data_IF_483300188850
#
_entry.id   IF_483300188850
#
_cell.length_a   1.000
_cell.length_b   1.000
_cell.length_c   1.000
_cell.angle_alpha   90.00
_cell.angle_beta   90.00
_cell.angle_gamma   90.00
#
_symmetry.space_group_name_H-M   'P 1'
#
loop_
_entity.id
_entity.type
_entity.pdbx_description
1 polymer ?
#
# COMPACT_ATOMS: atom_id res chain seq x y z
N UNK A 1 -8.05 -1.98 39.81
CA UNK A 1 -9.40 -1.25 39.84
C UNK A 1 -8.93 0.64 39.35
N UNK A 2 -9.49 0.79 38.99
CA UNK A 2 -9.96 2.49 38.75
C UNK A 2 -10.56 2.33 36.85
N UNK A 3 -11.53 2.65 36.94
CA UNK A 3 -12.48 2.62 35.58
C UNK A 3 -12.60 4.76 35.38
N UNK A 4 -11.92 5.14 34.04
CA UNK A 4 -12.58 5.72 33.77
C UNK A 4 -12.84 5.79 31.96
N UNK A 5 -14.81 5.94 32.16
CA UNK A 5 -15.78 5.39 30.91
C UNK A 5 -15.49 6.98 29.53
N UNK A 6 -15.43 6.28 28.49
CA UNK A 6 -15.83 7.60 27.52
C UNK A 6 -14.82 7.96 26.63
N UNK A 7 -14.30 7.02 26.29
CA UNK A 7 -13.39 7.06 24.50
C UNK A 7 -12.89 6.46 23.51
N UNK A 8 -13.13 6.18 22.84
CA UNK A 8 -12.63 4.82 21.73
C UNK A 8 -11.02 4.76 21.91
N UNK A 9 -10.59 3.93 22.87
CA UNK A 9 -9.11 3.45 22.96
C UNK A 9 -8.82 2.66 21.81
N UNK A 10 -7.54 3.68 21.31
CA UNK A 10 -6.70 3.16 20.24
C UNK A 10 -5.52 2.94 20.74
N UNK A 11 -5.79 1.35 20.90
CA UNK A 11 -4.90 0.35 20.84
C UNK A 11 -3.57 0.07 20.19
N UNK A 12 -2.88 1.30 19.89
CA UNK A 12 -1.41 0.95 19.00
C UNK A 12 -0.46 -0.83 19.98
N UNK A 13 -0.03 -1.15 18.79
CA UNK A 13 1.05 -2.36 19.57
C UNK A 13 2.48 -1.38 18.82
N UNK A 14 3.15 -1.01 19.81
CA UNK A 14 5.00 -0.71 19.18
C UNK A 14 5.17 -2.23 19.01
N UNK A 15 5.89 -2.80 17.80
CA UNK A 15 6.19 -3.36 17.29
C UNK A 15 7.77 -2.76 16.77
N UNK A 16 8.95 -3.07 17.89
CA UNK A 16 10.45 -3.06 17.72
C UNK A 16 10.26 -4.15 16.77
N UNK A 17 10.86 -4.16 15.53
CA UNK A 17 11.20 -5.28 14.78
C UNK A 17 12.86 -5.20 14.61
N UNK A 18 13.67 -5.87 14.71
CA UNK A 18 14.96 -6.30 14.67
C UNK A 18 15.25 -6.49 13.22
N UNK A 19 16.21 -5.56 12.69
CA UNK A 19 16.90 -6.98 11.22
C UNK A 19 18.17 -7.94 12.00
N UNK A 20 18.21 -9.03 11.46
CA UNK A 20 19.70 -9.36 11.51
C UNK A 20 19.86 -9.80 10.42
N UNK A 21 21.55 -9.05 10.14
CA UNK A 21 22.12 -9.98 8.83
C UNK A 21 21.82 -10.98 8.40
N UNK A 22 21.09 -11.49 7.07
CA UNK A 22 20.41 -12.49 6.44
C UNK A 22 21.69 -12.77 5.27
N UNK A 23 22.27 -14.13 5.34
CA UNK A 23 23.01 -14.25 4.73
C UNK A 23 22.59 -14.81 3.16
N UNK A 24 23.90 -14.00 2.59
CA UNK A 24 23.95 -13.51 0.78
C UNK A 24 22.92 -14.81 -0.23
N UNK A 25 23.40 -13.26 -1.02
CA UNK A 25 22.87 -14.13 -2.61
C UNK A 25 21.90 -15.13 -2.40
N UNK A 26 20.11 -14.53 -2.82
CA UNK A 26 19.43 -15.17 -3.61
C UNK A 26 19.01 -14.50 -4.11
N UNK A 27 19.06 -13.99 -5.75
CA UNK A 27 17.99 -13.35 -6.85
C UNK A 27 17.21 -14.74 -7.42
N UNK A 28 15.85 -14.87 -7.03
CA UNK A 28 14.94 -15.75 -8.32
C UNK A 28 14.29 -14.50 -9.23
N UNK A 29 14.57 -14.66 -10.34
CA UNK A 29 14.43 -14.04 -11.70
C UNK A 29 13.14 -15.23 -11.73
N UNK A 30 11.87 -14.77 -11.53
CA UNK A 30 10.72 -15.97 -11.85
C UNK A 30 10.13 -15.46 -13.09
N UNK A 31 10.44 -16.16 -14.25
CA UNK A 31 10.10 -16.34 -15.43
C UNK A 31 8.71 -17.31 -15.27
N UNK A 32 7.60 -16.71 -15.32
CA UNK A 32 6.37 -17.74 -15.36
C UNK A 32 6.48 -18.71 -16.73
N UNK A 33 7.25 -20.09 -16.79
CA UNK A 33 6.93 -21.14 -17.18
C UNK A 33 5.95 -22.15 -16.80
N UNK A 34 4.56 -21.48 -17.40
CA UNK A 34 3.34 -22.60 -17.74
C UNK A 34 3.62 -23.97 -18.40
N UNK A 35 3.79 -24.80 -17.54
CA UNK A 35 3.74 -26.51 -18.17
C UNK A 35 3.08 -27.25 -17.24
N UNK A 36 1.45 -27.25 -18.43
CA UNK A 36 0.45 -28.25 -18.10
C UNK A 36 0.79 -29.75 -18.62
N UNK A 37 1.30 -30.63 -17.47
CA UNK A 37 0.78 -32.33 -17.89
C UNK A 37 0.41 -33.22 -17.28
N UNK A 38 -0.87 -33.29 -17.28
CA UNK A 38 -1.56 -34.34 -16.60
C UNK A 38 -1.08 -35.65 -17.30
N UNK A 39 -0.65 -36.48 -15.77
CA UNK A 39 -0.65 -37.81 -16.16
C UNK A 39 -1.83 -38.60 -16.30
N UNK A 40 -2.23 -39.62 -16.95
CA UNK A 40 -2.82 -40.79 -16.54
C UNK A 40 -3.01 -41.64 -18.09
N UNK A 41 -2.44 -42.71 -18.53
CA UNK A 41 -2.88 -43.67 -18.94
C UNK A 41 -3.00 -43.93 -20.68
N UNK A 42 -2.27 -44.77 -21.09
CA UNK A 42 -2.24 -46.02 -21.60
C UNK A 42 -3.37 -46.29 -22.96
N UNK A 43 -3.72 -46.43 -24.28
CA UNK A 43 -3.59 -47.75 -24.65
C UNK A 43 -3.46 -47.41 -26.52
N UNK A 44 -2.78 -48.40 -26.98
CA UNK A 44 -2.76 -49.08 -28.36
C UNK A 44 -2.83 -48.27 -29.79
N UNK A 45 -2.06 -48.57 -30.36
CA UNK A 45 -1.86 -48.16 -32.01
C UNK A 45 -2.82 -48.58 -32.86
N UNK A 46 -3.44 -48.20 -33.99
CA UNK A 46 -3.31 -48.87 -35.36
C UNK A 46 -3.24 -47.71 -36.40
N UNK A 47 -2.47 -48.18 -37.36
CA UNK A 47 -2.41 -47.53 -38.71
C UNK A 47 -3.28 -47.74 -39.40
N UNK A 48 -3.87 -46.37 -40.34
CA UNK A 48 -4.39 -46.74 -41.50
C UNK A 48 -4.19 -45.23 -42.69
N UNK A 49 -3.54 -45.91 -43.31
CA UNK A 49 -3.43 -44.84 -44.67
C UNK A 49 -4.75 -44.38 -45.63
N UNK A 50 -5.09 -43.56 -45.58
CA UNK A 50 -6.21 -42.98 -46.96
C UNK A 50 -5.63 -41.17 -47.35
N UNK A 51 -4.84 -41.07 -48.71
CA UNK A 51 -4.86 -39.96 -49.28
C UNK A 51 -6.24 -39.57 -49.80
N UNK A 52 -7.09 -38.39 -49.35
CA UNK A 52 -7.39 -38.12 -50.82
C UNK A 52 -7.02 -35.99 -50.28
N UNK A 53 -7.05 -35.14 -51.21
CA UNK A 53 -6.66 -33.88 -51.43
C UNK A 53 -7.75 -33.03 -51.88
N UNK A 54 -7.82 -31.67 -51.19
CA UNK A 54 -8.73 -31.08 -51.91
C UNK A 54 -8.79 -29.76 -51.12
N UNK A 55 -7.87 -28.34 -51.08
CA UNK A 55 -7.99 -27.31 -51.81
C UNK A 55 -9.01 -26.52 -50.78
N UNK A 56 -8.35 -25.10 -50.42
CA UNK A 56 -9.18 -24.02 -50.00
C UNK A 56 -9.73 -23.63 -48.54
N UNK A 57 -9.11 -23.19 -47.83
CA UNK A 57 -9.32 -21.70 -46.88
C UNK A 57 -8.41 -21.21 -46.11
N UNK A 58 -7.50 -20.53 -46.71
CA UNK A 58 -6.54 -19.54 -46.27
C UNK A 58 -6.59 -18.37 -45.76
N UNK A 59 -7.87 -18.24 -44.49
CA UNK A 59 -8.54 -17.06 -44.40
C UNK A 59 -9.07 -16.96 -43.12
N UNK A 60 -8.43 -18.58 -42.29
CA UNK A 60 -8.81 -18.02 -40.85
C UNK A 60 -7.63 -17.79 -40.11
N UNK A 61 -6.62 -17.46 -40.26
CA UNK A 61 -5.38 -17.94 -39.62
C UNK A 61 -4.68 -16.38 -39.24
N UNK A 62 -5.36 -15.71 -39.71
CA UNK A 62 -4.90 -14.10 -39.66
C UNK A 62 -5.34 -13.69 -38.57
N UNK A 63 -6.82 -13.83 -38.27
CA UNK A 63 -7.70 -13.18 -37.21
C UNK A 63 -7.32 -13.98 -35.88
N UNK A 64 -6.99 -15.04 -35.74
CA UNK A 64 -6.24 -15.55 -34.06
C UNK A 64 -5.22 -15.34 -33.76
N UNK A 65 -4.26 -14.87 -34.61
CA UNK A 65 -3.03 -14.39 -34.40
C UNK A 65 -3.08 -12.69 -33.59
N UNK A 66 -3.81 -11.92 -33.88
CA UNK A 66 -4.20 -10.53 -33.08
C UNK A 66 -4.86 -10.44 -31.46
N UNK A 67 -5.21 -11.93 -31.51
CA UNK A 67 -6.24 -11.89 -29.83
C UNK A 67 -5.30 -11.69 -28.88
N UNK A 68 -3.68 -12.59 -28.86
CA UNK A 68 -3.40 -12.87 -27.75
C UNK A 68 -1.79 -11.55 -27.53
N UNK A 69 -1.98 -10.47 -27.87
CA UNK A 69 -1.22 -9.47 -27.07
C UNK A 69 -1.90 -8.85 -25.94
N UNK A 70 -2.24 -9.76 -24.63
CA UNK A 70 -2.48 -9.51 -23.68
C UNK A 70 -1.39 -8.95 -23.06
N UNK A 71 -1.10 -7.02 -23.07
CA UNK A 71 -0.25 -6.62 -22.59
C UNK A 71 -0.22 -7.05 -20.97
N UNK A 72 0.90 -7.76 -20.99
CA UNK A 72 0.71 -8.63 -19.30
C UNK A 72 0.85 -7.50 -18.24
N UNK A 73 0.21 -7.84 -17.21
CA UNK A 73 -0.27 -7.02 -16.23
C UNK A 73 0.95 -7.55 -15.15
N UNK A 74 2.25 -6.72 -15.54
CA UNK A 74 3.58 -7.02 -14.75
C UNK A 74 4.13 -5.24 -14.22
N UNK A 75 5.06 -5.85 -12.72
CA UNK A 75 5.16 -4.21 -12.10
C UNK A 75 6.56 -4.65 -12.07
N UNK A 76 7.22 -3.68 -11.90
CA UNK A 76 9.20 -3.89 -12.14
C UNK A 76 9.46 -2.93 -11.18
N UNK A 77 10.49 -3.54 -10.82
CA UNK A 77 11.33 -2.80 -9.49
C UNK A 77 12.02 -1.08 -10.19
N UNK A 78 12.37 -0.36 -9.68
CA UNK A 78 12.52 1.29 -9.79
C UNK A 78 13.67 0.86 -8.31
N UNK A 79 15.38 0.75 -8.93
CA UNK A 79 16.19 0.76 -8.30
C UNK A 79 16.80 2.83 -7.82
N UNK A 80 17.02 2.53 -6.77
CA UNK A 80 18.06 4.11 -6.59
C UNK A 80 19.31 3.62 -6.42
N UNK A 81 20.20 4.31 -6.71
CA UNK A 81 21.71 4.29 -5.98
C UNK A 81 21.82 5.17 -4.69
N UNK A 82 21.76 4.66 -3.81
CA UNK A 82 21.58 4.83 -2.06
C UNK A 82 22.99 5.19 -1.97
N UNK A 83 24.22 5.39 -1.86
CA UNK A 83 25.52 5.48 -1.50
C UNK A 83 25.93 5.16 0.32
N UNK A 84 25.23 5.94 0.54
CA UNK A 84 24.86 5.60 2.06
C UNK A 84 24.35 4.82 2.96
N UNK A 85 23.46 3.94 2.14
CA UNK A 85 22.76 2.95 2.69
C UNK A 85 23.30 2.00 2.55
N UNK A 86 23.61 0.88 3.80
CA UNK A 86 24.80 0.02 4.32
C UNK A 86 23.95 -1.44 2.81
N UNK A 87 24.90 -2.44 2.62
CA UNK A 87 24.36 -3.68 2.03
C UNK A 87 23.46 -4.71 2.65
N UNK A 88 23.18 -4.33 3.84
CA UNK A 88 21.99 -5.19 4.61
C UNK A 88 20.67 -4.13 4.28
N UNK A 89 20.10 -5.31 3.37
CA UNK A 89 18.27 -4.65 2.62
C UNK A 89 17.43 -5.10 3.43
N UNK A 90 16.27 -4.45 3.44
CA UNK A 90 14.78 -5.51 3.89
C UNK A 90 14.10 -4.64 3.51
N UNK A 91 13.12 -5.73 3.08
CA UNK A 91 11.94 -4.91 2.30
C UNK A 91 10.77 -5.00 3.16
N UNK A 92 9.54 -3.91 2.96
CA UNK A 92 8.40 -3.88 3.27
C UNK A 92 7.48 -3.59 2.50
N UNK A 93 5.98 -4.52 2.59
CA UNK A 93 5.28 -4.29 1.99
C UNK A 93 3.86 -3.18 2.85
N UNK A 94 3.07 -2.27 2.11
CA UNK A 94 1.86 -1.73 2.10
C UNK A 94 1.01 -2.58 1.55
N UNK A 95 -0.25 -3.02 2.17
CA UNK A 95 -1.16 -3.63 1.09
C UNK A 95 -2.42 -3.43 1.54
N UNK A 96 -4.01 -2.97 1.52
CA UNK A 96 -5.12 -3.40 1.32
C UNK A 96 -5.73 -4.15 1.11
N UNK A 97 -6.29 -5.33 1.23
CA UNK A 97 -5.89 -6.28 0.58
C UNK A 97 -7.76 -6.33 0.06
N UNK A 98 -8.38 -5.68 0.26
CA UNK A 98 -10.40 -5.66 0.41
C UNK A 98 -10.47 -6.85 0.95
N UNK A 99 -11.17 -6.31 2.20
CA UNK A 99 -12.22 -7.21 3.28
C UNK A 99 -13.16 -8.61 2.91
N UNK A 100 -13.33 -9.29 2.40
CA UNK A 100 -14.24 -10.35 2.23
C UNK A 100 -15.99 -9.61 2.71
N UNK A 101 -15.79 -9.05 3.38
CA UNK A 101 -17.07 -8.42 4.01
C UNK A 101 -17.08 -7.20 3.08
N UNK A 102 -15.93 -6.65 3.26
CA UNK A 102 -16.25 -5.05 2.57
C UNK A 102 -16.49 -5.46 0.94
N UNK A 103 -16.24 -6.36 0.44
CA UNK A 103 -16.15 -6.31 -0.94
C UNK A 103 -17.67 -7.04 -1.29
N UNK A 104 -18.22 -7.73 -0.66
CA UNK A 104 -19.49 -8.02 -0.69
C UNK A 104 -20.55 -7.05 -0.05
N UNK A 105 -20.39 -6.33 1.07
CA UNK A 105 -20.85 -5.09 1.20
C UNK A 105 -21.40 -3.84 0.02
N UNK A 106 -20.02 -3.61 -0.64
CA UNK A 106 -19.82 -2.57 -1.29
C UNK A 106 -20.01 -3.06 -3.17
N UNK A 107 -20.69 -4.08 -3.29
CA UNK A 107 -20.80 -4.54 -4.56
C UNK A 107 -21.17 -3.04 -5.53
N UNK A 108 -21.58 -1.89 -5.51
CA UNK A 108 -21.80 -1.02 -6.36
C UNK A 108 -20.71 -0.49 -6.83
N UNK A 109 -19.58 -0.95 -6.32
CA UNK A 109 -18.40 -0.61 -6.62
C UNK A 109 -17.64 -1.20 -7.33
N UNK A 110 -18.23 -2.19 -7.62
CA UNK A 110 -17.89 -3.44 -8.46
C UNK A 110 -18.26 -4.52 -9.24
N UNK A 111 -19.29 -3.18 -10.16
CA UNK A 111 -20.32 -3.51 -11.12
C UNK A 111 -19.47 -4.29 -11.94
N UNK A 112 -18.40 -3.43 -12.79
CA UNK A 112 -17.54 -3.81 -13.62
C UNK A 112 -16.21 -5.18 -13.22
N UNK A 113 -16.61 -5.52 -12.05
CA UNK A 113 -15.66 -6.59 -12.04
C UNK A 113 -16.81 -8.12 -11.97
N UNK A 114 -16.05 -9.26 -12.62
CA UNK A 114 -16.53 -10.36 -12.78
C UNK A 114 -16.52 -10.99 -11.52
N UNK A 115 -17.67 -11.46 -11.22
CA UNK A 115 -18.06 -12.01 -9.71
C UNK A 115 -17.47 -13.19 -8.94
N UNK A 116 -16.80 -13.80 -10.14
CA UNK A 116 -15.58 -14.95 -9.87
C UNK A 116 -14.13 -14.50 -9.33
N UNK A 117 -13.68 -12.57 -9.83
CA UNK A 117 -12.35 -12.19 -9.11
C UNK A 117 -13.04 -11.83 -7.87
N UNK A 118 -14.08 -11.63 -7.40
CA UNK A 118 -14.60 -11.19 -5.78
C UNK A 118 -14.52 -12.13 -4.89
N UNK A 119 -14.47 -13.45 -5.03
CA UNK A 119 -14.49 -14.25 -4.21
C UNK A 119 -13.43 -14.54 -3.46
N UNK A 120 -13.56 -14.47 -2.20
CA UNK A 120 -12.43 -14.85 -1.66
C UNK A 120 -11.25 -15.68 -1.86
N UNK A 121 -11.17 -16.84 -1.74
CA UNK A 121 -11.14 -18.19 -2.21
C UNK A 121 -9.97 -17.97 -3.73
N UNK A 122 -10.47 -16.67 -4.66
CA UNK A 122 -9.87 -16.02 -5.63
C UNK A 122 -8.98 -14.95 -5.26
N UNK A 123 -9.33 -14.68 -4.74
CA UNK A 123 -8.42 -13.09 -4.13
C UNK A 123 -7.26 -14.04 -3.26
N UNK A 124 -7.64 -14.65 -2.16
CA UNK A 124 -6.68 -15.03 -1.27
C UNK A 124 -5.56 -15.70 -2.01
N UNK A 125 -5.83 -16.52 -3.15
CA UNK A 125 -4.69 -17.42 -3.87
C UNK A 125 -3.83 -16.14 -4.08
N UNK A 126 -4.04 -15.46 -5.02
CA UNK A 126 -3.48 -13.68 -6.11
C UNK A 126 -3.00 -13.66 -4.81
N UNK A 127 -3.62 -12.79 -3.76
CA UNK A 127 -3.14 -11.79 -2.48
C UNK A 127 -1.76 -12.56 -2.33
N UNK A 128 -1.40 -13.88 -1.95
CA UNK A 128 -0.16 -14.73 -1.05
C UNK A 128 0.37 -15.18 -2.40
N UNK A 129 0.58 -15.03 -3.76
CA UNK A 129 1.32 -15.62 -4.82
C UNK A 129 2.38 -13.98 -4.95
N UNK A 130 1.33 -13.43 -4.68
CA UNK A 130 2.19 -11.76 -5.21
C UNK A 130 3.16 -11.27 -3.68
N UNK A 131 2.24 -11.77 -2.68
CA UNK A 131 3.17 -11.29 -1.17
C UNK A 131 4.43 -12.17 -1.44
N UNK A 132 4.18 -13.59 -1.51
CA UNK A 132 5.23 -14.96 -1.28
C UNK A 132 6.41 -14.44 -2.47
N UNK A 133 6.00 -14.22 -3.80
CA UNK A 133 6.79 -13.93 -4.91
C UNK A 133 8.01 -13.00 -4.35
N UNK A 134 7.18 -11.35 -3.94
CA UNK A 134 7.94 -10.72 -3.49
C UNK A 134 9.29 -10.60 -2.27
N UNK A 135 8.71 -11.85 -1.83
CA UNK A 135 9.56 -12.31 -0.33
C UNK A 135 10.07 -11.36 0.64
N UNK A 136 9.15 -10.40 1.05
CA UNK A 136 9.12 -9.03 1.87
C UNK A 136 9.92 -9.52 3.42
N UNK A 137 10.53 -9.23 3.83
CA UNK A 137 10.86 -8.90 5.81
C UNK A 137 9.74 -8.46 6.21
N UNK A 138 8.76 -7.26 6.09
CA UNK A 138 7.77 -7.12 6.84
C UNK A 138 6.58 -6.48 5.83
N UNK A 139 5.45 -7.14 6.33
CA UNK A 139 3.67 -7.42 5.47
C UNK A 139 2.78 -6.32 6.18
N UNK A 140 2.46 -5.14 6.24
CA UNK A 140 1.51 -4.97 6.84
C UNK A 140 0.54 -4.88 5.63
N UNK A 141 -0.87 -5.25 6.55
CA UNK A 141 -2.40 -5.18 5.66
C UNK A 141 -3.02 -4.74 6.14
N UNK A 142 -3.79 -4.27 5.34
CA UNK A 142 -5.23 -2.83 5.93
C UNK A 142 -6.20 -4.26 5.38
N UNK A 143 -7.63 -3.72 6.06
CA UNK A 143 -9.17 -4.53 5.71
C UNK A 143 -8.69 -5.82 5.94
N UNK A 144 -7.74 -6.54 6.50
CA UNK A 144 -8.07 -8.03 7.00
C UNK A 144 -9.27 -8.58 8.17
N UNK A 145 -10.67 -9.05 6.91
CA UNK A 145 -11.33 -9.75 8.30
C UNK A 145 -11.36 -11.11 8.54
N UNK A 146 -10.31 -11.92 7.38
CA UNK A 146 -10.37 -13.27 7.49
C UNK A 146 -8.30 -13.62 7.79
N UNK A 147 -8.04 -12.97 8.97
CA UNK A 147 -6.90 -13.56 9.09
C UNK A 147 -5.53 -14.56 9.29
N UNK A 148 -6.25 -15.23 9.90
CA UNK A 148 -6.21 -17.21 9.89
C UNK A 148 -5.83 -17.79 8.51
N UNK A 149 -7.03 -17.30 7.66
CA UNK A 149 -6.83 -17.97 6.07
C UNK A 149 -5.44 -17.48 5.48
N UNK A 150 -5.17 -15.93 5.65
CA UNK A 150 -4.00 -15.73 5.21
C UNK A 150 -2.52 -16.39 5.83
N UNK A 151 -2.71 -15.80 6.97
CA UNK A 151 -1.59 -16.44 8.31
C UNK A 151 -1.14 -18.24 7.74
N UNK A 152 -2.40 -18.78 7.96
CA UNK A 152 -2.25 -20.41 7.47
C UNK A 152 -1.27 -20.42 6.26
N UNK A 153 -1.27 -19.52 4.88
CA UNK A 153 -0.75 -19.53 4.20
C UNK A 153 1.02 -19.08 4.33
N UNK A 154 0.69 -17.78 4.69
CA UNK A 154 2.25 -17.28 5.03
C UNK A 154 3.49 -17.49 6.35
N UNK A 155 2.29 -18.22 7.00
CA UNK A 155 3.13 -18.81 8.07
C UNK A 155 3.57 -20.32 7.76
N UNK A 156 3.10 -20.92 6.52
CA UNK A 156 4.09 -21.93 6.02
C UNK A 156 5.75 -21.48 5.42
N UNK A 157 4.90 -19.93 4.70
CA UNK A 157 6.40 -19.00 4.02
C UNK A 157 7.14 -18.80 4.85
N UNK A 158 7.43 -18.67 6.32
CA UNK A 158 8.09 -18.21 7.31
C UNK A 158 8.17 -17.36 7.58
N UNK A 159 6.56 -16.94 8.21
CA UNK A 159 6.08 -15.51 8.58
C UNK A 159 5.57 -15.74 9.82
N UNK A 160 6.27 -14.90 10.90
CA UNK A 160 5.40 -14.68 12.03
C UNK A 160 4.02 -13.67 12.00
N UNK A 161 3.37 -13.36 12.94
CA UNK A 161 2.21 -12.10 12.60
C UNK A 161 1.54 -12.38 13.88
N UNK A 162 0.94 -10.88 13.79
CA UNK A 162 0.08 -10.06 14.58
C UNK A 162 -0.97 -9.66 13.77
N UNK A 163 -2.31 -8.89 14.54
CA UNK A 163 -3.76 -8.62 13.88
C UNK A 163 -4.41 -7.90 15.00
N UNK A 164 -4.76 -6.64 14.41
CA UNK A 164 -5.64 -6.04 15.47
C UNK A 164 -7.00 -5.59 14.24
N UNK A 165 -7.93 -6.10 14.99
CA UNK A 165 -8.87 -5.79 14.42
C UNK A 165 -9.34 -4.58 15.00
N UNK A 166 -10.08 -3.33 14.33
CA UNK A 166 -10.78 -2.24 14.59
C UNK A 166 -11.60 -2.15 16.20
N UNK A 167 -11.98 -0.74 16.56
CA UNK A 167 -12.55 -1.14 17.54
C UNK A 167 -14.32 -1.19 17.05
N UNK A 168 -15.34 -1.68 17.79
CA UNK A 168 -16.34 -1.23 17.74
C UNK A 168 -17.02 -2.59 16.91
N UNK A 169 -17.93 -2.53 15.80
CA UNK A 169 -18.69 -3.79 15.05
C UNK A 169 -18.00 -3.94 14.31
N UNK A 170 -17.04 -3.33 13.77
CA UNK A 170 -15.97 -3.66 12.81
C UNK A 170 -15.44 -4.89 12.47
N UNK A 171 -15.36 -5.92 11.50
CA UNK A 171 -15.36 -6.95 11.22
C UNK A 171 -14.11 -7.02 10.98
N UNK A 172 -13.19 -5.93 10.32
CA UNK A 172 -11.93 -5.79 9.22
C UNK A 172 -11.14 -5.23 10.34
N UNK A 173 -9.79 -5.22 9.74
CA UNK A 173 -8.22 -4.24 10.49
C UNK A 173 -6.95 -4.76 9.84
N UNK A 174 -5.91 -4.21 11.05
CA UNK A 174 -4.40 -4.15 10.14
C UNK A 174 -3.93 -5.53 10.78
N UNK A 175 -3.37 -6.08 9.35
CA UNK A 175 -2.34 -7.26 10.13
C UNK A 175 -1.16 -6.83 10.10
N UNK A 176 0.29 -7.23 11.03
CA UNK A 176 1.26 -7.26 10.16
C UNK A 176 2.03 -8.87 10.33
N UNK A 177 3.13 -9.06 9.42
CA UNK A 177 3.60 -10.21 9.58
C UNK A 177 5.25 -10.08 9.46
N UNK A 178 5.64 -10.59 9.97
CA UNK A 178 7.73 -10.65 9.71
C UNK A 178 8.35 -11.95 9.46
N UNK A 179 9.34 -12.24 8.78
CA UNK A 179 10.54 -12.92 8.89
C UNK A 179 10.49 -13.88 9.97
N UNK A 180 10.48 -15.09 10.10
CA UNK A 180 10.49 -15.40 11.85
C UNK A 180 11.88 -15.59 12.18
N UNK A 181 12.97 -15.36 11.50
CA UNK A 181 14.05 -14.70 11.95
C UNK A 181 14.85 -13.72 12.21
N UNK A 182 13.69 -12.63 11.68
CA UNK A 182 13.46 -11.13 12.58
C UNK A 182 12.93 -11.23 14.01
N UNK A 183 13.44 -11.69 15.10
CA UNK A 183 13.19 -12.09 16.18
C UNK A 183 13.70 -10.30 16.99
N UNK A 184 12.98 -10.12 18.01
CA UNK A 184 13.38 -9.28 18.89
C UNK A 184 14.49 -9.64 19.75
N UNK A 185 15.61 -9.06 19.57
CA UNK A 185 16.98 -9.33 20.22
C UNK A 185 17.28 -8.17 21.21
N UNK A 186 18.15 -8.63 21.83
CA UNK A 186 18.62 -7.73 23.29
C UNK A 186 19.81 -7.62 22.64
N UNK A 187 20.43 -7.49 21.57
CA UNK A 187 21.37 -7.13 21.65
C UNK A 187 22.19 -6.12 20.88
N UNK A 188 23.64 -6.02 20.27
CA UNK A 188 23.72 -5.04 19.42
C UNK A 188 23.74 -5.19 17.87
N UNK A 189 22.01 -5.49 17.72
CA UNK A 189 21.04 -5.22 16.73
C UNK A 189 20.46 -3.74 16.01
N UNK A 190 20.65 -3.79 14.49
CA UNK A 190 19.66 -2.53 14.06
C UNK A 190 18.21 -2.75 14.52
N UNK A 191 17.71 -1.60 14.26
CA UNK A 191 16.06 -1.95 15.22
C UNK A 191 15.45 -0.84 14.22
N UNK A 192 14.33 -1.19 13.99
CA UNK A 192 13.07 -0.24 13.29
C UNK A 192 12.06 -0.20 13.58
N UNK A 193 10.83 0.75 13.99
CA UNK A 193 9.69 1.05 14.54
C UNK A 193 8.85 1.21 13.24
N UNK A 194 7.97 -0.29 13.07
CA UNK A 194 7.37 -0.33 11.92
C UNK A 194 5.97 0.24 12.49
N UNK A 195 5.08 1.32 11.61
CA UNK A 195 3.23 1.39 11.87
C UNK A 195 2.79 0.82 10.57
N UNK A 196 1.70 0.56 11.13
CA UNK A 196 0.52 0.34 10.09
C UNK A 196 -0.70 0.59 10.21
N UNK A 197 -1.43 1.75 9.64
CA UNK A 197 -2.42 2.54 9.67
C UNK A 197 -3.76 2.08 8.60
N UNK A 198 -5.11 2.12 9.00
CA UNK A 198 -6.19 2.09 8.05
C UNK A 198 -6.96 3.39 8.84
N UNK A 199 -6.68 4.91 7.73
CA UNK A 199 -7.22 6.03 8.36
C UNK A 199 -8.57 5.75 7.79
N UNK A 200 -9.96 6.45 8.94
CA UNK A 200 -10.87 7.29 8.44
C UNK A 200 -11.08 7.31 6.81
N UNK A 201 -11.81 6.33 5.75
CA UNK A 201 -12.69 6.80 4.68
C UNK A 201 -13.16 7.94 4.12
N UNK A 202 -14.14 8.56 5.29
CA UNK A 202 -14.89 9.21 4.53
C UNK A 202 -14.49 10.99 4.31
N UNK A 203 -14.91 10.84 3.11
CA UNK A 203 -13.98 12.02 2.26
C UNK A 203 -14.34 12.88 3.10
N UNK A 204 -15.91 13.49 3.73
CA UNK A 204 -16.04 14.85 4.25
C UNK A 204 -15.39 15.04 5.47
N UNK A 205 -14.79 14.08 6.46
CA UNK A 205 -13.72 14.04 8.02
C UNK A 205 -12.42 14.55 7.76
N UNK A 206 -11.71 15.56 7.16
CA UNK A 206 -10.32 15.59 7.32
C UNK A 206 -10.15 15.89 8.42
N UNK A 207 -10.67 16.39 9.64
CA UNK A 207 -10.41 16.95 10.98
C UNK A 207 -9.93 15.30 11.62
N UNK A 208 -11.16 14.02 11.63
CA UNK A 208 -10.88 12.79 12.38
C UNK A 208 -9.25 12.25 11.43
N UNK A 209 -9.40 12.67 10.26
CA UNK A 209 -8.61 11.73 9.55
C UNK A 209 -6.96 12.46 10.05
N UNK A 210 -7.03 14.00 10.01
CA UNK A 210 -5.99 14.42 10.57
C UNK A 210 -5.42 13.68 11.86
N UNK A 211 -6.54 13.88 12.95
CA UNK A 211 -5.85 13.54 14.03
C UNK A 211 -5.79 12.19 14.41
N UNK A 212 -6.20 11.25 13.53
CA UNK A 212 -5.98 9.50 13.66
C UNK A 212 -4.19 9.91 13.26
N UNK A 213 -4.21 10.58 12.39
CA UNK A 213 -2.40 10.21 11.68
C UNK A 213 -1.62 11.46 12.37
N UNK A 214 -2.22 12.12 13.37
CA UNK A 214 -1.05 12.62 14.54
C UNK A 214 -0.86 11.83 15.53
N UNK A 215 -1.93 11.43 15.89
CA UNK A 215 -2.30 10.54 16.98
C UNK A 215 -1.07 9.12 16.70
N UNK A 216 -0.80 8.78 15.58
CA UNK A 216 0.21 7.33 15.07
C UNK A 216 0.89 8.15 15.06
N UNK A 217 1.55 9.40 14.64
CA UNK A 217 2.83 9.97 14.29
C UNK A 217 3.64 10.50 15.78
N UNK A 218 2.13 10.98 16.46
CA UNK A 218 2.84 11.27 18.00
C UNK A 218 3.83 9.88 18.85
N UNK A 219 2.65 9.18 18.40
CA UNK A 219 3.13 7.48 19.56
C UNK A 219 4.55 6.85 18.96
N UNK A 220 4.40 6.86 17.61
CA UNK A 220 5.40 6.67 16.39
C UNK A 220 7.14 7.60 17.32
N UNK A 221 6.86 8.46 17.54
CA UNK A 221 7.90 9.77 17.97
C UNK A 221 8.13 8.93 19.28
N UNK A 222 7.50 9.31 20.31
CA UNK A 222 7.81 8.45 21.51
C UNK A 222 8.20 7.43 21.79
N UNK A 223 8.10 6.25 20.50
CA UNK A 223 8.26 4.91 20.92
C UNK A 223 10.04 4.51 20.44
N UNK A 224 10.17 5.79 18.90
CA UNK A 224 11.79 5.72 18.41
C UNK A 224 12.32 6.75 19.38
N UNK A 225 11.97 7.21 20.22
CA UNK A 225 12.92 8.11 21.46
C UNK A 225 13.09 7.20 22.33
N UNK A 226 12.25 6.16 22.93
CA UNK A 226 12.18 5.22 23.82
C UNK A 226 13.19 4.01 23.58
N UNK A 227 13.59 4.18 22.05
CA UNK A 227 14.39 2.97 22.09
C UNK A 227 15.36 3.47 21.13
N UNK A 228 15.71 4.45 21.35
CA UNK A 228 17.46 5.21 21.41
C UNK A 228 16.79 5.76 19.51
N UNK A 229 16.02 6.58 19.45
CA UNK A 229 15.94 7.51 18.52
C UNK A 229 15.67 6.41 16.98
N UNK A 230 15.38 5.51 17.48
CA UNK A 230 15.77 3.97 16.01
C UNK A 230 14.62 4.58 14.73
N UNK A 231 14.48 4.20 13.92
CA UNK A 231 14.21 4.89 12.60
C UNK A 231 12.72 4.11 12.35
N UNK A 232 11.87 4.98 11.69
CA UNK A 232 10.46 4.26 11.61
C UNK A 232 9.67 4.29 10.26
N UNK A 233 9.42 3.54 10.02
CA UNK A 233 8.88 3.26 8.72
C UNK A 233 7.31 3.39 9.34
N UNK A 234 6.32 4.15 8.79
CA UNK A 234 4.65 4.19 8.60
C UNK A 234 4.34 3.87 7.29
N UNK A 235 3.23 2.87 7.31
CA UNK A 235 2.45 2.56 5.87
C UNK A 235 1.15 2.25 6.16
N UNK A 236 0.41 2.58 5.46
CA UNK A 236 -0.98 1.67 5.31
C UNK A 236 -2.01 2.63 4.20
N UNK A 237 -2.94 2.85 4.34
CA UNK A 237 -4.21 3.54 3.71
C UNK A 237 -4.44 4.46 4.66
N UNK A 238 -3.97 5.66 3.93
CA UNK A 238 -4.05 7.20 4.57
C UNK A 238 -5.34 8.06 4.15
N UNK A 239 -6.17 7.33 3.21
CA UNK A 239 -7.53 7.91 2.74
C UNK A 239 -7.19 9.43 2.39
N UNK A 240 -5.76 9.76 1.93
CA UNK A 240 -5.61 11.17 1.47
C UNK A 240 -4.73 11.55 0.52
N UNK A 241 -4.98 11.88 -0.89
CA UNK A 241 -4.14 12.04 -2.02
C UNK A 241 -3.07 12.74 -1.91
N UNK A 242 -1.94 12.60 -2.82
CA UNK A 242 -0.62 13.18 -2.72
C UNK A 242 -0.95 14.86 -3.26
N UNK A 243 -1.57 15.62 -3.47
CA UNK A 243 -2.40 16.98 -3.54
C UNK A 243 -2.84 17.68 -2.48
N UNK A 244 -2.77 16.53 -1.30
CA UNK A 244 -3.96 16.81 0.06
C UNK A 244 -3.07 17.27 1.25
N UNK A 245 -4.31 18.91 2.09
CA UNK A 245 -3.46 19.11 3.18
C UNK A 245 -2.70 18.19 3.97
N UNK A 246 -3.33 16.87 4.20
CA UNK A 246 -2.75 16.40 4.98
C UNK A 246 -1.35 14.96 4.02
N UNK A 247 -1.21 14.87 2.98
CA UNK A 247 -0.39 14.46 2.77
C UNK A 247 1.00 15.92 2.71
N UNK A 248 0.50 17.17 2.71
CA UNK A 248 2.04 18.38 3.24
C UNK A 248 1.92 17.88 4.60
N UNK A 249 1.17 17.78 5.32
CA UNK A 249 1.29 17.93 6.94
C UNK A 249 2.47 17.24 7.49
N UNK A 250 2.19 15.79 6.59
CA UNK A 250 3.61 14.30 6.96
C UNK A 250 4.35 14.65 6.29
N UNK A 251 4.81 15.76 5.49
CA UNK A 251 5.82 15.98 4.87
C UNK A 251 6.40 17.17 5.06
N UNK A 252 5.44 17.98 5.52
CA UNK A 252 6.50 19.67 6.20
C UNK A 252 6.35 19.41 7.57
N UNK A 253 5.82 18.68 8.55
CA UNK A 253 5.82 18.25 9.85
C UNK A 253 4.53 19.31 10.65
N UNK A 254 3.92 20.39 9.89
CA UNK A 254 3.42 21.16 10.48
C UNK A 254 1.88 21.77 9.22
N UNK A 255 0.66 22.15 9.85
CA UNK A 255 -0.10 22.36 9.31
C UNK A 255 -1.53 23.50 10.09
N UNK A 256 -1.61 24.75 9.34
CA UNK A 256 -2.40 25.34 9.66
C UNK A 256 -3.98 25.38 8.99
N UNK A 257 -4.62 24.60 10.00
CA UNK A 257 -5.85 24.02 9.40
C UNK A 257 -7.23 24.91 9.03
N UNK A 258 -6.81 26.12 9.09
CA UNK A 258 -7.41 26.67 8.78
C UNK A 258 -7.33 27.77 7.59
N UNK A 259 -5.91 27.26 6.54
CA UNK A 259 -6.13 27.75 5.81
C UNK A 259 -6.97 26.72 4.56
N UNK A 260 -7.69 25.65 5.42
CA UNK A 260 -8.27 24.34 3.98
C UNK A 260 -9.72 23.84 4.86
N UNK A 261 -10.58 24.26 4.15
CA UNK A 261 -12.05 23.70 4.83
C UNK A 261 -12.20 21.97 5.05
N UNK A 262 -12.17 21.81 5.82
CA UNK A 262 -12.00 20.58 6.68
C UNK A 262 -12.83 18.84 5.78
N UNK A 263 -13.42 19.84 4.75
CA UNK A 263 -14.21 18.73 3.98
C UNK A 263 -12.85 18.40 2.60
N UNK A 264 -12.37 19.02 2.26
CA UNK A 264 -10.94 18.91 0.92
C UNK A 264 -9.60 18.70 1.60
N UNK A 265 -9.50 18.18 2.98
CA UNK A 265 -8.03 17.96 3.76
C UNK A 265 -7.67 16.63 3.05
N UNK A 266 -8.55 15.90 2.58
CA UNK A 266 -7.73 14.46 2.35
C UNK A 266 -7.67 14.67 0.84
N UNK A 267 -8.68 15.87 0.06
CA UNK A 267 -8.01 15.82 -1.68
C UNK A 267 -8.75 14.65 -2.25
N UNK A 268 -9.51 13.58 -1.55
CA UNK A 268 -10.56 12.38 -2.28
C UNK A 268 -12.16 12.95 -3.31
N UNK A 269 -12.44 14.11 -3.04
CA UNK A 269 -13.90 14.57 -3.24
C UNK A 269 -13.77 14.38 -5.24
N UNK A 270 -12.71 14.54 -5.57
CA UNK A 270 -12.49 14.81 -7.01
C UNK A 270 -11.62 13.58 -8.01
N UNK A 271 -11.72 12.35 -7.22
CA UNK A 271 -11.02 10.83 -7.98
C UNK A 271 -11.92 10.20 -8.44
N UNK A 272 -12.55 10.96 -8.78
CA UNK A 272 -13.81 9.49 -9.89
C UNK A 272 -13.11 9.47 -10.97
N UNK A 273 -13.27 8.28 -11.41
CA UNK A 273 -12.49 7.28 -12.64
C UNK A 273 -12.25 8.37 -14.04
N UNK A 274 -13.66 8.64 -14.09
CA UNK A 274 -14.35 9.63 -15.43
C UNK A 274 -13.53 10.58 -15.33
N UNK A 275 -13.41 11.36 -14.18
CA UNK A 275 -12.50 12.83 -14.03
C UNK A 275 -11.12 12.65 -14.12
N UNK A 276 -10.65 11.34 -13.58
CA UNK A 276 -9.04 11.23 -13.66
C UNK A 276 -8.84 10.63 -15.15
N UNK A 277 -9.37 9.79 -16.07
CA UNK A 277 -8.91 9.44 -17.20
C UNK A 277 -9.35 10.90 -18.30
N UNK A 278 -10.42 11.21 -18.50
CA UNK A 278 -10.76 12.51 -19.47
C UNK A 278 -9.60 13.50 -19.85
N UNK A 279 -8.75 14.16 -17.97
CA UNK A 279 -8.40 15.34 -17.95
C UNK A 279 -7.08 15.31 -19.48
N UNK A 280 -6.79 14.56 -20.16
CA UNK A 280 -6.74 14.40 -21.74
C UNK A 280 -7.43 15.03 -22.62
N UNK A 281 -8.89 15.65 -21.99
CA UNK A 281 -9.53 16.14 -22.90
C UNK A 281 -9.97 18.07 -23.03
N UNK A 282 -9.34 18.66 -21.86
CA UNK A 282 -9.27 19.98 -21.84
C UNK A 282 -8.56 20.22 -20.51
N UNK A 283 -7.01 20.87 -21.41
CA UNK A 283 -6.21 21.80 -20.71
C UNK A 283 -7.15 23.04 -20.50
N UNK A 284 -8.31 23.30 -20.02
CA UNK A 284 -8.75 24.97 -19.55
C UNK A 284 -9.46 24.71 -18.33
N UNK A 285 -9.23 24.29 -17.52
CA UNK A 285 -9.60 24.96 -15.78
C UNK A 285 -8.44 25.87 -15.36
N UNK A 286 -8.36 26.88 -15.91
CA UNK A 286 -7.66 27.72 -15.16
C UNK A 286 -8.39 27.81 -13.24
N UNK A 287 -6.43 27.49 -12.47
CA UNK A 287 -7.12 27.44 -11.27
C UNK A 287 -7.77 28.72 -10.91
N UNK A 288 -8.83 28.55 -10.35
CA UNK A 288 -9.69 30.17 -9.71
C UNK A 288 -9.14 29.47 -8.34
N UNK A 289 -7.89 30.61 -7.75
CA UNK A 289 -8.04 31.32 -6.63
C UNK A 289 -10.01 32.20 -6.96
N UNK A 290 -10.95 31.44 -6.09
CA UNK A 290 -11.51 32.04 -5.68
C UNK A 290 -11.00 33.00 -4.50
N UNK A 291 -11.04 34.25 -4.82
CA UNK A 291 -11.57 34.76 -3.45
C UNK A 291 -12.29 34.93 -3.78
N UNK A 292 -12.56 34.58 -1.55
CA UNK A 292 -13.37 34.45 -1.23
C UNK A 292 -13.10 33.59 0.15
N UNK A 293 -12.90 35.06 1.02
CA UNK A 293 -13.44 34.70 2.81
C UNK A 293 -14.31 34.35 3.03
N UNK A 294 -14.85 32.77 2.79
CA UNK A 294 -15.58 31.69 3.17
C UNK A 294 -15.16 31.59 4.88
N UNK A 295 -16.26 31.96 5.32
CA UNK A 295 -15.69 31.31 7.17
C UNK A 295 -15.81 29.97 6.91
N UNK A 296 -14.60 29.53 7.02
CA UNK A 296 -14.00 28.80 7.20
C UNK A 296 -14.28 27.79 8.38
N UNK A 297 -15.62 27.74 8.80
CA UNK A 297 -15.50 27.54 10.05
C UNK A 297 -16.12 25.82 10.89
N UNK A 298 -14.43 26.07 10.99
CA UNK A 298 -14.19 24.79 12.11
C UNK A 298 -14.78 25.28 13.70
N UNK A 299 -15.12 23.92 14.28
CA UNK A 299 -15.70 24.25 15.48
C UNK A 299 -14.42 23.92 16.29
N UNK A 300 -14.39 24.29 17.56
CA UNK A 300 -13.37 24.32 18.18
C UNK A 300 -13.01 22.77 19.01
N UNK A 301 -14.24 21.44 18.86
CA UNK A 301 -13.94 20.41 19.19
C UNK A 301 -13.19 19.89 17.75
N UNK A 302 -14.05 20.24 16.30
CA UNK A 302 -13.08 19.97 15.47
C UNK A 302 -11.52 20.27 15.53
N UNK A 303 -11.33 21.34 15.71
CA UNK A 303 -10.01 22.10 15.98
C UNK A 303 -9.27 21.02 16.94
N UNK A 304 -9.41 20.67 17.77
CA UNK A 304 -8.94 19.85 19.16
C UNK A 304 -8.82 18.27 18.58
N UNK A 305 -10.00 17.85 18.12
CA UNK A 305 -9.65 16.44 17.19
C UNK A 305 -8.45 16.55 16.23
N UNK A 306 -8.49 17.42 15.19
CA UNK A 306 -7.45 17.77 13.77
C UNK A 306 -5.90 17.91 15.08
N UNK A 307 -6.14 18.59 15.59
CA UNK A 307 -4.41 19.32 16.26
C UNK A 307 -4.39 18.78 17.66
N UNK A 308 -5.17 18.43 18.22
CA UNK A 308 -5.28 18.12 19.79
C UNK A 308 -5.30 19.11 20.86
N UNK A 309 -5.94 20.00 20.47
CA UNK A 309 -5.91 21.69 21.36
C UNK A 309 -6.99 22.40 20.92
N UNK A 310 -8.57 22.76 21.48
CA UNK A 310 -9.10 23.95 21.05
C UNK A 310 -8.76 25.18 20.66
N UNK A 311 -7.28 25.41 21.56
CA UNK A 311 -6.95 26.48 21.28
C UNK A 311 -5.64 26.93 20.50
N UNK A 312 -4.98 26.12 19.80
CA UNK A 312 -4.04 25.47 18.36
C UNK A 312 -4.70 25.02 16.88
N UNK A 313 -4.71 26.26 16.43
CA UNK A 313 -5.04 26.26 15.00
C UNK A 313 -3.92 25.02 14.25
N UNK A 314 -2.70 25.34 14.78
CA UNK A 314 -1.44 24.67 13.51
C UNK A 314 -1.19 22.91 14.19
N UNK A 315 -1.72 22.05 13.78
CA UNK A 315 -1.06 20.67 13.58
C UNK A 315 0.36 20.40 13.84
N UNK A 316 0.61 19.75 14.17
CA UNK A 316 2.42 19.83 14.40
C UNK A 316 3.00 18.44 14.41
N UNK A 317 4.05 17.89 14.37
CA UNK A 317 4.39 16.41 14.40
C UNK A 317 5.98 17.12 14.26
N UNK A 318 7.09 15.91 15.36
CA UNK A 318 8.33 15.78 15.19
C UNK A 318 8.63 15.42 13.96
N UNK A 319 8.59 14.06 13.72
CA UNK A 319 8.82 13.29 13.04
C UNK A 319 9.67 13.79 11.69
N UNK A 320 10.44 13.68 10.65
CA UNK A 320 11.12 14.35 9.63
C UNK A 320 10.97 12.93 8.75
N UNK A 321 9.70 12.83 7.84
CA UNK A 321 9.15 12.01 7.03
C UNK A 321 9.40 12.25 5.65
N UNK A 322 9.91 11.48 4.48
CA UNK A 322 9.86 11.17 3.14
C UNK A 322 9.10 9.71 2.89
N UNK A 323 8.08 10.06 1.89
CA UNK A 323 7.70 9.26 1.24
C UNK A 323 8.46 8.54 0.24
N UNK A 324 8.98 7.13 0.35
CA UNK A 324 9.50 6.07 0.11
C UNK A 324 9.54 6.69 -1.45
N UNK A 325 8.09 6.40 -2.46
CA UNK A 325 7.89 6.08 -3.84
C UNK A 325 8.05 7.99 -4.33
N UNK A 326 8.08 8.97 -3.39
CA UNK A 326 8.24 10.01 -3.64
C UNK A 326 10.17 10.52 -4.00
N UNK A 327 10.69 9.89 -3.70
CA UNK A 327 12.09 9.97 -3.14
C UNK A 327 12.84 8.93 -4.17
N UNK A 328 12.18 8.03 -4.91
CA UNK A 328 13.01 7.33 -6.06
C UNK A 328 12.40 7.64 -7.05
N UNK A 329 13.15 8.24 -8.20
CA UNK A 329 12.70 8.71 -9.10
C UNK A 329 11.49 7.76 -10.79
N UNK A 330 10.62 7.88 -10.46
CA UNK A 330 10.01 6.67 -11.18
C UNK A 330 9.50 7.62 -12.51
N UNK A 331 8.72 6.81 -13.43
CA UNK A 331 8.55 7.02 -15.21
C UNK A 331 7.08 8.11 -14.57
N UNK A 332 7.11 8.79 -15.41
CA UNK A 332 6.28 9.90 -15.77
C UNK A 332 4.96 9.14 -16.15
N UNK A 333 4.87 7.66 -16.53
CA UNK A 333 3.87 6.60 -17.05
C UNK A 333 3.17 6.58 -15.87
N UNK A 334 3.91 6.39 -14.81
CA UNK A 334 3.43 5.65 -13.25
C UNK A 334 3.46 6.67 -12.33
N UNK A 335 4.00 7.73 -12.36
CA UNK A 335 4.29 9.41 -11.25
C UNK A 335 3.15 10.32 -11.32
N UNK A 336 3.06 10.75 -10.78
CA UNK A 336 2.61 12.21 -10.63
C UNK A 336 3.62 13.54 -10.27
N UNK A 337 3.40 14.59 -10.30
CA UNK A 337 4.34 15.37 -9.83
C UNK A 337 5.14 15.59 -8.53
N UNK A 338 4.42 14.69 -7.42
CA UNK A 338 4.80 15.04 -6.49
C UNK A 338 5.72 13.73 -5.98
N UNK A 339 6.14 13.03 -7.63
CA UNK A 339 6.69 11.80 -7.69
C UNK A 339 6.18 9.98 -6.83
N UNK A 340 4.79 10.36 -6.55
CA UNK A 340 4.11 9.75 -5.89
C UNK A 340 3.22 8.89 -7.31
N UNK A 341 2.66 7.41 -6.77
CA UNK A 341 1.92 6.42 -8.05
C UNK A 341 1.19 7.42 -8.34
N UNK A 342 0.69 7.41 -9.78
CA UNK A 342 -0.69 7.97 -10.39
C UNK A 342 -1.93 7.47 -9.85
N UNK A 343 -2.28 5.92 -9.54
CA UNK A 343 -2.72 5.09 -8.47
C UNK A 343 -2.19 3.91 -7.59
N UNK A 344 -2.76 3.91 -6.28
CA UNK A 344 -2.76 2.90 -5.55
C UNK A 344 -4.16 1.81 -5.27
N UNK A 345 -5.20 2.74 -5.98
CA UNK A 345 -6.31 2.35 -5.36
C UNK A 345 -7.21 2.30 -6.76
N UNK A 346 -8.17 1.25 -7.31
CA UNK A 346 -8.70 1.61 -8.36
C UNK A 346 -10.50 0.87 -8.24
N UNK A 347 -11.65 1.48 -8.30
CA UNK A 347 -12.26 1.18 -8.38
C UNK A 347 -13.60 1.86 -9.09
N UNK A 348 -15.01 1.36 -8.81
CA UNK A 348 -15.76 2.47 -10.19
C UNK A 348 -16.25 4.09 -9.07
N UNK A 349 -16.05 4.73 -8.45
CA UNK A 349 -15.90 5.88 -7.54
C UNK A 349 -14.49 6.60 -7.37
N UNK A 350 -13.55 5.48 -7.41
CA UNK A 350 -12.37 6.26 -6.74
C UNK A 350 -11.49 5.54 -7.94
N UNK A 351 -10.28 6.64 -8.06
CA UNK A 351 -9.09 5.98 -8.84
C UNK A 351 -7.98 6.87 -8.47
N UNK A 352 -7.31 6.98 -7.63
CA UNK A 352 -6.15 7.67 -7.19
C UNK A 352 -5.39 6.94 -5.88
N UNK A 353 -3.99 7.78 -5.56
CA UNK A 353 -3.44 7.62 -4.66
C UNK A 353 -3.37 7.43 -3.38
N UNK A 354 -3.43 6.85 -2.08
CA UNK A 354 -4.14 6.88 -1.14
C UNK A 354 -3.37 6.15 -0.42
N UNK A 355 -2.38 5.10 -0.57
CA UNK A 355 -1.23 3.67 0.34
C UNK A 355 -0.14 4.56 0.70
N UNK A 356 0.73 4.63 1.50
CA UNK A 356 1.75 5.20 1.28
C UNK A 356 3.08 4.58 2.11
N UNK A 357 3.97 4.58 2.07
CA UNK A 357 5.37 4.01 2.92
C UNK A 357 6.10 5.36 3.08
N UNK A 358 5.88 5.60 4.11
CA UNK A 358 6.76 7.09 5.25
C UNK A 358 7.72 6.19 5.31
N UNK A 359 8.97 6.97 5.54
CA UNK A 359 9.87 6.84 6.26
C UNK A 359 10.73 7.80 6.99
N UNK A 360 11.39 8.09 8.28
CA UNK A 360 12.33 8.77 9.09
C UNK A 360 14.00 8.49 8.93
N UNK A 361 14.54 9.50 8.92
CA UNK A 361 16.38 9.45 9.34
C UNK A 361 16.40 7.81 9.38
N UNK A 362 18.26 7.57 9.19
CA UNK A 362 18.75 6.54 9.39
C UNK A 362 17.64 5.05 8.73
N UNK A 363 17.53 5.40 7.92
CA UNK A 363 17.34 4.38 6.53
C UNK A 363 17.09 5.19 5.30
N UNK A 364 17.03 4.47 4.10
CA UNK A 364 16.74 4.77 2.85
C UNK A 364 16.94 3.99 1.83
N UNK A 365 15.98 4.41 1.31
CA UNK A 365 14.87 3.34 0.09
C UNK A 365 16.03 2.98 -1.02
N UNK A 366 16.15 1.60 -1.34
CA UNK A 366 16.99 1.31 -2.29
C UNK A 366 16.48 1.12 -3.74
N UNK A 367 15.06 0.50 -3.39
CA UNK A 367 14.10 0.42 -4.55
C UNK A 367 12.76 0.49 -4.58
N UNK A 368 11.79 0.27 -5.19
CA UNK A 368 10.40 0.09 -5.04
C UNK A 368 9.79 -0.38 -6.08
N UNK A 369 8.68 -1.50 -6.07
CA UNK A 369 7.89 -1.91 -6.94
C UNK A 369 7.07 -1.09 -7.80
N UNK A 370 7.10 -0.48 -8.76
CA UNK A 370 6.32 0.36 -9.49
C UNK A 370 5.32 0.13 -9.65
N UNK A 371 4.15 0.52 -9.98
CA UNK A 371 2.49 0.87 -10.10
C UNK A 371 2.78 0.16 -11.02
N UNK A 372 1.22 0.68 -11.61
CA UNK A 372 0.74 0.40 -13.08
C UNK A 372 0.30 1.54 -13.84
N UNK A 373 0.95 1.70 -14.87
CA UNK A 373 0.47 2.68 -15.95
C UNK A 373 -1.03 2.96 -15.99
N UNK A 374 -1.98 4.21 -16.10
CA UNK A 374 -3.17 4.96 -16.57
C UNK A 374 -3.96 3.93 -17.69
N UNK A 375 -2.92 3.50 -18.82
CA UNK A 375 -3.88 2.75 -20.09
C UNK A 375 -3.96 1.40 -19.63
N UNK A 376 -2.72 0.65 -18.56
CA UNK A 376 -3.02 -0.55 -18.17
C UNK A 376 -4.39 -0.51 -16.88
N UNK A 377 -4.58 0.25 -16.06
CA UNK A 377 -5.16 0.55 -15.11
C UNK A 377 -6.61 0.47 -15.76
N UNK A 378 -6.89 1.56 -17.29
CA UNK A 378 -8.03 1.74 -17.98
C UNK A 378 -8.62 0.70 -18.63
N UNK A 379 -7.69 -0.70 -18.95
CA UNK A 379 -8.00 -1.53 -19.97
C UNK A 379 -8.36 -2.52 -18.79
N UNK A 380 -8.40 -2.90 -17.41
CA UNK A 380 -8.70 -3.73 -16.43
C UNK A 380 -10.16 -3.68 -16.21
N UNK A 381 -10.63 -2.03 -16.74
CA UNK A 381 -12.11 -1.65 -16.06
C UNK A 381 -12.22 -0.97 -14.42
N UNK A 382 -11.63 -2.04 -13.62
CA UNK A 382 -11.82 -1.77 -12.57
C UNK A 382 -10.63 -3.20 -11.75
N UNK A 383 -10.79 -2.40 -10.45
CA UNK A 383 -9.86 -3.84 -9.51
C UNK A 383 -10.76 -4.19 -8.70
N UNK A 384 -10.62 -5.63 -7.70
CA UNK A 384 -9.70 -6.52 -8.54
C UNK A 384 -10.08 -7.33 -9.60
N UNK A 385 -9.14 -8.03 -9.96
CA UNK A 385 -8.97 -8.33 -11.97
C UNK A 385 -8.59 -9.70 -11.74
N UNK A 386 -8.32 -10.48 -13.15
CA UNK A 386 -7.84 -11.67 -12.60
C UNK A 386 -6.38 -11.78 -12.17
N UNK A 387 -5.58 -10.62 -12.79
CA UNK A 387 -4.26 -10.91 -12.10
C UNK A 387 -3.92 -10.14 -10.96
N UNK A 388 -5.19 -9.21 -10.16
CA UNK A 388 -5.13 -8.93 -8.75
C UNK A 388 -5.79 -8.70 -8.26
N UNK A 389 -5.77 -9.57 -6.63
CA UNK A 389 -6.16 -9.93 -5.87
C UNK A 389 -7.11 -8.69 -4.92
N UNK A 390 -6.78 -7.13 -5.48
CA UNK A 390 -7.22 -6.24 -4.28
C UNK A 390 -7.87 -5.30 -5.20
N UNK A 391 -9.01 -4.16 -4.93
CA UNK A 391 -8.80 -2.59 -5.67
C UNK A 391 -8.01 -1.91 -5.26
N UNK A 392 -7.04 -2.43 -4.22
CA UNK A 392 -5.37 -1.98 -3.63
C UNK A 392 -4.45 -2.41 -5.11
N UNK A 393 -2.94 -1.60 -4.82
CA UNK A 393 -2.26 -1.97 -5.95
C UNK A 393 -1.26 -2.15 -4.37
N UNK A 394 -0.35 -2.98 -3.95
CA UNK A 394 0.34 -3.19 -2.67
C UNK A 394 1.93 -2.53 -3.45
N UNK A 395 2.18 -1.49 -1.84
CA UNK A 395 3.13 -1.12 -2.13
C UNK A 395 4.55 -1.60 -1.85
N UNK A 396 5.86 -1.44 -2.22
CA UNK A 396 6.71 -2.60 -1.95
C UNK A 396 8.24 -1.50 -2.35
N UNK A 397 8.49 -1.07 -1.37
CA UNK A 397 10.19 -0.87 -0.39
C UNK A 397 10.76 -1.78 -0.44
N UNK A 398 12.42 -1.70 -1.16
CA UNK A 398 13.30 -2.07 0.20
C UNK A 398 13.77 -0.51 0.66
N UNK A 399 14.84 -1.19 1.47
CA UNK A 399 15.53 -0.06 2.47
C UNK A 399 17.03 -0.69 2.33
N UNK A 400 18.20 0.05 3.08
CA UNK A 400 18.98 -0.19 3.92
C UNK A 400 19.42 1.02 4.64
N UNK A 401 19.73 0.62 6.16
CA UNK A 401 20.39 1.60 7.38
C UNK A 401 21.42 2.56 6.47
N UNK A 402 21.16 3.50 7.47
CA UNK A 402 22.41 4.69 6.85
C UNK A 402 23.43 4.93 8.17
N UNK A 403 24.46 5.20 7.87
CA UNK A 403 25.55 5.24 8.42
C UNK A 403 24.69 6.12 10.44
N UNK A 404 23.95 6.95 9.71
CA UNK A 404 23.48 7.70 11.20
C UNK A 404 22.20 6.83 11.81
N UNK A 405 22.19 5.60 11.26
CA UNK A 405 21.03 4.42 12.20
C UNK A 405 22.11 3.41 13.00
N UNK A 406 23.32 4.04 12.34
CA UNK A 406 24.26 2.61 12.84
C UNK A 406 25.28 2.94 14.27
N UNK A 407 24.23 4.00 14.93
CA UNK A 407 24.64 4.10 16.35
C UNK A 407 25.06 3.01 17.32
N UNK A 408 25.73 2.65 17.20
CA UNK A 408 26.07 1.07 18.52
C UNK A 408 25.66 1.84 19.64
N UNK A 409 24.73 1.74 20.48
CA UNK A 409 24.56 1.70 21.65
C UNK A 409 25.91 0.81 22.71
N UNK A 410 27.08 1.02 23.24
CA UNK A 410 27.78 0.47 23.74
C UNK A 410 27.30 1.04 25.17
N UNK A 411 26.42 -0.24 25.19
CA UNK A 411 26.41 -0.04 27.11
C UNK A 411 27.26 -0.16 27.70
N UNK A 412 27.98 1.01 28.80
CA UNK A 412 28.79 0.82 29.22
C UNK A 412 27.68 0.16 31.31
N UNK A 413 28.64 -0.99 31.29
CA UNK A 413 28.30 -1.81 32.63
C UNK A 413 27.27 -1.76 33.02
#
# INVERSE_FOLDING_TARGET
>A
MDCCSGSGSFRLFPAAITVKPSSLNRRPSLVFLSNSSSSKTTANATVFSSTDSSSSSLSSDLNNRRRHNSSQIVRHWVDAYQPLASHERFKVVSYNILGNRNALKHRDLYQNVPSSYLKWCYRKRIICDEIIGWDPDIICLQEVDRYFDLFKVLKKAGYGGCYKRRTGDHVDGCAMLWKSDMQICNGESKRLLVGNIHVLYNPSRGDIKLGQIRFLLSRAQILSKKWGNIPVVLTGDFNSTPQSAIYNFLSSSELNVLLYEKKELSGQRNCRPAQVFDVNKETNNSLSMVDGLFKINWTGEEVKVATGSSEHHIAVHPLKLKSSYATIEGSTSTRDLNGEPLATSYHSKFLGTVDYLWYSGGIAPTGVLDTLPFDILRRTGGLPCEKLGSDHLALVSEFGFTEEGNTTFSGSA
#
